data_IF_263754598486
#
_entry.id   IF_263754598486
#
_cell.length_a   1.000
_cell.length_b   1.000
_cell.length_c   1.000
_cell.angle_alpha   90.00
_cell.angle_beta   90.00
_cell.angle_gamma   90.00
#
_symmetry.space_group_name_H-M   'P 1'
#
loop_
_entity.id
_entity.type
_entity.pdbx_description
1 polymer ?
#
# COMPACT_ATOMS: atom_id res chain seq x y z
N UNK A 1 13.42 -4.78 -19.51
CA UNK A 1 12.76 -3.37 -19.14
C UNK A 1 13.77 -3.65 -17.72
N UNK A 2 14.57 -3.35 -17.34
CA UNK A 2 15.31 -3.69 -15.93
C UNK A 2 14.67 -2.01 -15.38
N UNK A 3 13.38 -2.56 -14.32
CA UNK A 3 13.14 -1.04 -13.25
C UNK A 3 14.01 -0.62 -12.37
N UNK A 4 14.73 0.20 -13.00
CA UNK A 4 15.71 0.73 -12.22
C UNK A 4 15.29 1.57 -11.15
N UNK A 5 14.60 1.02 -10.05
CA UNK A 5 14.14 1.58 -8.72
C UNK A 5 14.47 0.60 -7.45
N UNK A 6 15.76 1.23 -7.50
CA UNK A 6 16.60 0.29 -6.21
C UNK A 6 16.02 0.36 -4.64
N UNK A 7 16.37 -0.22 -3.85
CA UNK A 7 15.21 0.15 -2.91
C UNK A 7 15.26 1.57 -2.06
N UNK A 8 13.52 1.86 -1.23
CA UNK A 8 13.36 3.03 -0.56
C UNK A 8 14.56 3.88 -0.45
N UNK A 9 15.16 4.81 0.06
CA UNK A 9 16.04 5.31 0.81
C UNK A 9 16.25 4.89 2.48
N UNK A 10 14.77 5.05 2.36
CA UNK A 10 14.78 4.69 4.37
C UNK A 10 13.27 3.67 3.87
N UNK A 11 12.60 3.34 5.39
CA UNK A 11 11.01 2.70 5.61
C UNK A 11 10.23 3.36 5.09
N UNK A 12 9.12 2.54 4.61
CA UNK A 12 7.49 3.29 4.08
C UNK A 12 7.24 4.87 4.69
N UNK A 13 7.08 4.08 6.06
CA UNK A 13 6.65 4.98 7.09
C UNK A 13 7.78 5.75 7.13
N UNK A 14 8.98 6.34 7.30
CA UNK A 14 9.71 6.88 7.61
C UNK A 14 9.44 8.20 6.39
N UNK A 15 9.62 7.45 5.46
CA UNK A 15 10.16 8.24 3.97
C UNK A 15 8.46 9.10 3.57
N UNK A 16 7.35 8.41 3.91
CA UNK A 16 5.97 9.45 4.24
C UNK A 16 5.64 10.37 5.11
N UNK A 17 6.42 10.07 6.42
CA UNK A 17 6.54 10.95 7.76
C UNK A 17 7.71 12.40 6.92
N UNK A 18 9.01 11.86 6.60
CA UNK A 18 9.70 12.85 6.09
C UNK A 18 8.79 13.90 4.42
N UNK A 19 8.23 13.64 3.93
CA UNK A 19 7.42 13.98 2.99
C UNK A 19 6.58 14.96 3.57
N UNK A 20 5.75 14.69 4.49
CA UNK A 20 5.02 15.16 5.55
C UNK A 20 5.90 16.08 5.87
N UNK A 21 6.39 16.23 6.81
CA UNK A 21 7.38 17.38 7.53
C UNK A 21 7.66 18.13 5.81
N UNK A 22 8.91 17.83 5.30
CA UNK A 22 8.98 18.60 4.29
C UNK A 22 7.98 19.32 3.78
N UNK A 23 7.01 18.72 3.32
CA UNK A 23 5.60 19.36 2.51
C UNK A 23 5.25 21.15 3.65
N UNK A 24 4.87 20.39 5.22
CA UNK A 24 4.81 21.27 6.18
C UNK A 24 5.42 22.45 6.47
N UNK A 25 7.24 22.59 6.43
CA UNK A 25 8.23 23.36 5.94
C UNK A 25 8.15 24.24 5.04
N UNK A 26 7.05 23.95 3.70
CA UNK A 26 7.54 24.33 2.51
C UNK A 26 5.96 25.20 2.78
N UNK A 27 5.35 24.88 3.49
CA UNK A 27 3.86 25.35 3.83
C UNK A 27 4.16 26.99 4.37
N UNK A 28 5.02 26.43 5.32
CA UNK A 28 4.81 27.40 6.44
C UNK A 28 6.34 28.66 6.45
N UNK A 29 7.23 28.43 4.95
CA UNK A 29 8.31 29.58 4.11
C UNK A 29 7.35 30.26 2.95
N UNK A 30 6.20 29.58 2.89
CA UNK A 30 5.45 30.43 1.57
C UNK A 30 3.92 31.57 2.24
N UNK A 31 4.03 30.96 3.49
CA UNK A 31 3.14 31.28 4.56
C UNK A 31 2.92 32.98 4.58
N UNK A 32 1.82 33.67 3.94
CA UNK A 32 2.11 35.41 4.36
C UNK A 32 0.21 35.52 5.10
N UNK A 33 0.52 36.51 5.75
CA UNK A 33 -1.15 36.96 6.14
C UNK A 33 -2.31 37.04 4.78
N UNK A 34 -3.18 36.65 4.33
CA UNK A 34 -4.20 36.46 3.76
C UNK A 34 -4.42 38.00 2.84
N UNK A 35 -4.68 38.99 3.41
CA UNK A 35 -4.27 40.15 2.89
C UNK A 35 -3.35 40.80 1.66
N UNK A 36 -2.20 39.69 1.98
CA UNK A 36 -0.81 40.00 1.54
C UNK A 36 -0.80 38.85 0.42
N UNK A 37 -1.62 38.24 0.39
CA UNK A 37 -1.40 36.52 -0.97
C UNK A 37 -2.00 37.38 -2.16
N UNK A 38 -1.38 36.62 -3.11
CA UNK A 38 -2.10 36.63 -4.51
C UNK A 38 -2.64 35.24 -4.68
N UNK A 39 -3.74 35.48 -5.52
CA UNK A 39 -4.65 34.54 -5.91
C UNK A 39 -3.65 33.52 -5.99
N UNK A 40 -2.74 33.14 -6.71
CA UNK A 40 -1.72 32.32 -7.37
C UNK A 40 -1.21 31.62 -5.73
N UNK A 41 -0.60 32.28 -5.39
CA UNK A 41 -0.17 31.84 -3.62
C UNK A 41 -0.91 31.40 -2.84
N UNK A 42 -2.53 32.05 -2.68
CA UNK A 42 -3.49 31.23 -1.84
C UNK A 42 -3.82 29.77 -2.46
N UNK A 43 -3.26 29.75 -3.81
CA UNK A 43 -4.18 28.34 -4.39
C UNK A 43 -2.72 27.43 -4.24
N UNK A 44 -1.73 27.50 -3.99
CA UNK A 44 -0.58 26.76 -3.87
C UNK A 44 -0.49 26.62 -2.69
N UNK A 45 -0.95 26.95 -1.66
CA UNK A 45 -0.58 26.92 -0.57
C UNK A 45 -2.04 26.16 -0.10
N UNK A 46 -3.37 26.27 -0.80
CA UNK A 46 -4.48 25.42 -0.60
C UNK A 46 -4.01 24.07 -1.06
N UNK A 47 -3.22 23.85 -2.06
CA UNK A 47 -2.80 22.56 -2.72
C UNK A 47 -2.04 21.98 -1.27
N UNK A 48 -0.96 22.64 -1.33
CA UNK A 48 0.35 21.50 0.16
C UNK A 48 -0.65 21.34 1.03
N UNK A 49 -1.56 22.20 1.68
CA UNK A 49 -2.30 21.99 2.95
C UNK A 49 -3.00 20.39 2.39
N UNK A 50 -3.56 20.21 1.37
CA UNK A 50 -4.68 18.84 0.67
C UNK A 50 -3.60 18.11 0.95
N UNK A 51 -1.74 17.99 0.32
CA UNK A 51 -1.28 17.36 0.39
C UNK A 51 -0.76 16.90 1.72
N UNK A 52 0.07 17.46 2.57
CA UNK A 52 -0.17 17.58 4.06
C UNK A 52 -1.10 16.36 4.61
N UNK A 53 -2.04 16.81 4.46
CA UNK A 53 -3.77 16.21 5.69
C UNK A 53 -3.93 14.98 4.67
N UNK A 54 -3.57 14.57 3.26
CA UNK A 54 -3.55 13.40 2.80
C UNK A 54 -2.52 12.08 2.71
N UNK A 55 -1.38 12.63 3.11
CA UNK A 55 0.17 12.23 3.84
C UNK A 55 0.14 11.34 4.66
N UNK A 56 -0.81 12.58 5.73
CA UNK A 56 -0.84 12.28 7.14
C UNK A 56 -1.18 10.95 7.52
N UNK A 57 -2.59 11.04 6.72
CA UNK A 57 -3.65 9.61 6.21
C UNK A 57 -2.74 8.59 6.08
N UNK A 58 -1.97 8.84 5.14
CA UNK A 58 -1.07 7.49 4.66
C UNK A 58 -0.37 6.99 5.88
N UNK A 59 0.05 7.77 6.49
CA UNK A 59 1.34 7.70 7.60
C UNK A 59 0.68 6.98 8.52
N UNK A 60 -0.81 7.75 9.36
CA UNK A 60 -1.17 7.10 10.03
C UNK A 60 -2.00 5.36 9.63
N UNK A 61 -2.13 5.31 8.60
CA UNK A 61 -2.91 3.73 7.86
C UNK A 61 -1.15 2.72 7.58
N UNK A 62 -0.53 3.08 7.48
CA UNK A 62 1.20 2.49 7.14
C UNK A 62 1.35 1.96 9.05
N UNK A 63 0.83 3.16 10.12
CA UNK A 63 1.37 2.43 11.25
C UNK A 63 0.17 1.60 11.57
N UNK A 64 -1.07 1.51 11.32
CA UNK A 64 -1.77 0.67 11.54
C UNK A 64 -1.70 -0.73 11.14
N UNK A 65 -1.13 -0.75 9.68
CA UNK A 65 -0.85 -2.14 9.00
C UNK A 65 0.90 -2.68 9.87
N UNK A 66 1.21 -1.61 10.43
CA UNK A 66 2.60 -2.29 10.97
C UNK A 66 2.37 -2.78 12.41
N UNK A 67 1.45 -2.31 12.80
CA UNK A 67 0.97 -2.40 14.67
C UNK A 67 0.10 -3.60 14.92
N UNK A 68 -1.10 -3.66 13.94
CA UNK A 68 -2.01 -4.46 13.68
C UNK A 68 -2.57 -5.62 12.80
N UNK A 69 -2.41 -4.65 11.37
CA UNK A 69 -2.40 -6.03 10.29
C UNK A 69 -1.24 -7.27 10.38
N UNK A 70 0.13 -6.73 10.12
CA UNK A 70 0.60 -7.53 10.11
C UNK A 70 1.48 -8.72 11.25
N UNK A 71 1.25 -8.08 12.46
CA UNK A 71 1.85 -8.95 13.20
C UNK A 71 0.03 -9.96 13.65
N UNK A 72 -0.85 -9.73 12.91
CA UNK A 72 -2.13 -10.97 13.25
C UNK A 72 -1.90 -11.80 12.01
N UNK A 73 -1.39 -11.41 10.77
CA UNK A 73 -0.88 -12.43 9.99
C UNK A 73 -0.08 -13.28 10.55
N UNK A 74 1.22 -12.67 10.78
CA UNK A 74 2.19 -13.28 11.25
C UNK A 74 2.07 -14.30 12.31
N UNK A 75 0.65 -14.40 13.18
CA UNK A 75 0.47 -14.94 14.52
C UNK A 75 0.05 -16.65 13.74
N UNK A 76 -0.99 -16.06 12.47
CA UNK A 76 -1.79 -17.00 12.08
C UNK A 76 -0.96 -18.15 11.28
N UNK A 77 0.08 -17.43 10.73
CA UNK A 77 0.92 -18.21 9.49
C UNK A 77 2.44 -18.75 10.17
N UNK A 78 2.59 -18.28 11.44
CA UNK A 78 3.25 -18.85 12.23
C UNK A 78 4.98 -18.02 11.43
N UNK A 79 4.87 -17.48 10.49
CA UNK A 79 5.99 -16.69 9.89
C UNK A 79 6.17 -15.28 10.02
N UNK A 80 7.34 -14.68 10.20
CA UNK A 80 7.88 -13.22 10.80
C UNK A 80 8.25 -12.93 9.41
N UNK A 81 7.85 -11.75 9.16
CA UNK A 81 8.14 -11.38 7.66
C UNK A 81 9.21 -10.25 8.17
N UNK A 82 10.45 -9.63 7.01
CA UNK A 82 11.14 -8.91 7.09
C UNK A 82 11.13 -7.82 7.49
N UNK A 83 10.09 -7.36 7.44
CA UNK A 83 9.65 -5.74 8.12
C UNK A 83 7.88 -5.14 7.65
N UNK A 84 6.99 -4.30 7.92
CA UNK A 84 6.34 -3.48 8.06
C UNK A 84 6.00 -3.80 6.31
N UNK A 85 7.09 -2.90 5.66
CA UNK A 85 6.94 -2.08 4.00
C UNK A 85 6.74 -3.28 3.56
N UNK A 86 6.74 -4.10 3.00
CA UNK A 86 6.12 -5.32 1.80
C UNK A 86 4.67 -5.55 1.94
N UNK A 87 4.50 -5.44 3.05
CA UNK A 87 2.94 -5.42 3.47
C UNK A 87 1.83 -4.26 2.94
N UNK A 88 2.88 -3.12 3.78
CA UNK A 88 2.36 -1.82 3.22
C UNK A 88 1.76 -1.87 2.14
N UNK A 89 3.35 -1.42 0.97
CA UNK A 89 3.26 -1.63 -0.51
C UNK A 89 1.98 -2.73 -1.13
N UNK A 90 2.25 -3.98 -0.28
CA UNK A 90 0.99 -4.54 -1.45
C UNK A 90 -0.61 -3.83 -1.22
N UNK A 91 -0.86 -3.46 0.61
CA UNK A 91 -2.23 -2.23 0.53
C UNK A 91 -2.02 -1.24 0.05
N UNK A 92 -1.39 -0.90 -0.48
CA UNK A 92 -1.10 0.87 -1.01
C UNK A 92 -2.76 0.74 -2.37
N UNK A 93 -3.12 1.37 -2.32
CA UNK A 93 -4.11 1.90 -3.04
C UNK A 93 -3.47 2.40 -4.27
N UNK A 94 -3.99 2.55 -5.74
CA UNK A 94 -4.08 2.55 -7.04
C UNK A 94 -4.10 4.47 -7.34
N UNK A 95 -4.94 4.55 -6.60
CA UNK A 95 -5.06 6.56 -6.23
C UNK A 95 -4.49 6.97 -5.68
N UNK A 96 -3.11 6.18 -5.14
CA UNK A 96 -2.59 6.86 -3.99
C UNK A 96 -1.68 7.49 -5.31
N UNK A 97 -0.70 6.36 -6.26
CA UNK A 97 -0.08 7.18 -7.91
C UNK A 97 -0.54 8.47 -8.18
N UNK A 98 -1.96 9.14 -8.37
CA UNK A 98 -2.01 10.46 -8.63
C UNK A 98 -1.71 11.82 -7.68
N UNK A 99 -1.55 11.26 -5.88
CA UNK A 99 -1.29 12.10 -5.41
C UNK A 99 0.38 12.25 -5.16
N UNK A 100 1.22 11.62 -5.67
CA UNK A 100 2.59 11.12 -5.63
C UNK A 100 3.15 12.38 -6.84
N UNK A 101 2.31 11.91 -8.01
CA UNK A 101 2.47 12.81 -9.55
C UNK A 101 2.38 14.04 -8.86
N UNK A 102 1.05 14.14 -8.30
CA UNK A 102 0.69 15.54 -8.16
C UNK A 102 1.68 16.58 -6.96
N UNK A 103 1.95 15.84 -6.23
CA UNK A 103 3.26 16.47 -5.56
C UNK A 103 4.59 16.46 -6.09
N UNK A 104 5.05 15.68 -7.20
CA UNK A 104 6.12 15.79 -7.95
C UNK A 104 6.11 16.78 -9.22
N UNK A 105 4.89 17.16 -9.76
CA UNK A 105 4.56 17.98 -10.65
C UNK A 105 4.66 19.50 -9.75
N UNK A 106 4.43 19.57 -8.60
CA UNK A 106 4.02 20.86 -7.61
C UNK A 106 5.14 21.65 -7.41
N UNK A 107 6.60 20.83 -7.55
CA UNK A 107 7.69 21.05 -6.88
C UNK A 107 8.75 21.22 -8.28
N UNK A 108 9.64 22.08 -8.16
CA UNK A 108 11.25 22.30 -9.03
C UNK A 108 12.03 21.12 -7.63
N UNK A 109 12.12 19.94 -9.10
CA UNK A 109 13.52 19.00 -8.10
C UNK A 109 14.35 19.74 -7.14
N UNK A 110 14.64 20.43 -7.13
CA UNK A 110 15.97 20.89 -5.97
C UNK A 110 14.87 21.32 -5.31
N UNK A 111 13.83 21.66 -4.63
CA UNK A 111 12.87 22.16 -3.70
C UNK A 111 11.74 20.96 -3.07
N UNK A 112 12.39 19.97 -3.86
CA UNK A 112 11.29 18.42 -3.78
C UNK A 112 11.68 18.38 -2.43
N UNK A 113 10.28 18.06 -1.35
CA UNK A 113 10.07 17.63 -0.18
C UNK A 113 10.98 16.02 0.15
N UNK A 114 11.19 15.23 -0.61
CA UNK A 114 11.64 14.24 -0.42
C UNK A 114 12.80 13.73 -1.96
N UNK A 115 13.84 13.02 -2.13
CA UNK A 115 14.20 12.52 -3.01
C UNK A 115 13.42 12.37 -4.34
N UNK A 116 13.34 13.09 -5.52
CA UNK A 116 12.17 12.31 -6.49
C UNK A 116 12.17 10.76 -6.63
N UNK A 117 13.04 9.88 -6.62
CA UNK A 117 13.01 8.76 -6.55
C UNK A 117 12.11 7.95 -5.88
N UNK A 118 12.47 8.49 -4.42
CA UNK A 118 11.77 7.69 -3.54
C UNK A 118 9.89 8.29 -4.03
N UNK A 119 9.92 9.28 -4.26
CA UNK A 119 8.47 9.79 -4.40
C UNK A 119 7.77 9.07 -6.06
N UNK A 120 8.70 8.92 -6.74
CA UNK A 120 8.18 7.83 -8.00
C UNK A 120 7.88 6.62 -7.58
N UNK A 121 8.72 6.03 -6.64
CA UNK A 121 8.32 4.83 -6.24
C UNK A 121 7.01 4.71 -5.95
N UNK A 122 6.92 5.67 -4.69
CA UNK A 122 5.97 5.58 -4.09
C UNK A 122 4.02 5.48 -5.44
N UNK A 123 4.48 5.72 -6.35
CA UNK A 123 3.76 5.98 -7.71
C UNK A 123 3.68 4.48 -8.73
N UNK A 124 4.51 3.70 -8.12
CA UNK A 124 4.78 2.31 -8.69
C UNK A 124 4.43 1.51 -7.91
N UNK A 125 4.08 1.56 -6.77
CA UNK A 125 3.54 0.22 -5.63
C UNK A 125 3.12 -0.66 -5.90
N UNK A 126 1.53 0.41 -6.79
CA UNK A 126 -0.04 -0.40 -6.95
C UNK A 126 0.31 -1.03 -8.34
N UNK A 127 1.57 -1.12 -9.00
CA UNK A 127 2.17 -2.08 -10.14
C UNK A 127 2.88 -3.27 -9.54
N UNK A 128 3.34 -3.14 -8.09
CA UNK A 128 4.25 -4.11 -7.62
C UNK A 128 2.86 -5.06 -6.92
N UNK A 129 1.81 -4.65 -6.47
CA UNK A 129 0.69 -5.22 -5.93
C UNK A 129 0.18 -6.32 -6.87
N UNK A 130 -0.05 -5.79 -7.91
CA UNK A 130 -0.53 -6.86 -9.05
C UNK A 130 0.34 -7.55 -9.72
N UNK A 131 1.76 -7.40 -9.56
CA UNK A 131 2.68 -8.48 -9.95
C UNK A 131 3.00 -9.40 -8.74
N UNK A 132 2.86 -9.02 -7.68
CA UNK A 132 2.82 -10.22 -6.51
C UNK A 132 1.59 -11.12 -6.55
N UNK A 133 0.04 -10.44 -6.68
CA UNK A 133 -0.73 -10.86 -7.08
C UNK A 133 -0.71 -12.22 -8.17
N UNK A 134 -0.24 -11.86 -9.01
CA UNK A 134 0.05 -13.02 -10.22
C UNK A 134 0.99 -14.33 -9.65
N UNK A 135 2.17 -13.33 -8.86
CA UNK A 135 3.01 -14.60 -7.63
C UNK A 135 2.74 -15.53 -6.61
N UNK A 136 1.54 -15.11 -6.35
CA UNK A 136 0.77 -15.72 -5.18
C UNK A 136 0.11 -16.52 -5.97
N UNK A 137 -1.00 -16.22 -7.11
CA UNK A 137 -1.60 -17.22 -8.24
C UNK A 137 -1.40 -18.30 -8.46
N UNK A 138 0.03 -18.22 -8.82
CA UNK A 138 1.24 -19.21 -9.58
C UNK A 138 1.55 -19.92 -8.84
N UNK A 139 1.72 -19.40 -7.47
CA UNK A 139 2.75 -20.18 -6.99
C UNK A 139 1.86 -21.31 -5.87
N UNK A 140 0.49 -20.69 -5.35
CA UNK A 140 -0.16 -21.69 -4.80
C UNK A 140 -0.80 -22.64 -5.80
N UNK A 141 -0.76 -22.45 -7.02
CA UNK A 141 -1.35 -23.60 -8.00
C UNK A 141 -0.07 -24.71 -8.32
N UNK A 142 0.82 -23.86 -8.05
CA UNK A 142 1.95 -24.99 -8.54
C UNK A 142 2.84 -26.20 -7.40
N UNK A 143 2.81 -25.02 -6.26
CA UNK A 143 3.74 -25.86 -5.40
C UNK A 143 3.06 -26.36 -4.20
N UNK A 144 1.75 -25.58 -3.97
CA UNK A 144 0.76 -25.80 -2.55
C UNK A 144 -0.26 -26.70 -2.96
N UNK A 145 -1.27 -26.39 -3.78
CA UNK A 145 -2.53 -26.70 -4.09
C UNK A 145 -2.52 -27.43 -5.68
N UNK A 146 -1.80 -28.38 -6.04
CA UNK A 146 -1.92 -28.56 -7.13
C UNK A 146 -3.14 -29.48 -7.99
N UNK A 147 -4.14 -29.01 -8.42
CA UNK A 147 -5.19 -29.18 -9.42
C UNK A 147 -6.26 -28.94 -8.09
N UNK A 148 -6.32 -28.47 -6.75
CA UNK A 148 -7.43 -27.94 -6.46
C UNK A 148 -7.56 -26.42 -6.83
N UNK A 149 -8.86 -25.88 -7.67
CA UNK A 149 -8.51 -24.13 -7.33
C UNK A 149 -9.11 -23.69 -6.25
N UNK A 150 -8.36 -23.29 -5.84
CA UNK A 150 -8.99 -22.35 -4.17
C UNK A 150 -9.85 -21.18 -4.89
N UNK A 151 -11.13 -21.67 -4.38
CA UNK A 151 -12.19 -20.71 -5.25
C UNK A 151 -12.19 -19.03 -4.39
N UNK A 152 -12.70 -18.40 -5.39
CA UNK A 152 -12.76 -17.34 -4.93
C UNK A 152 -13.47 -16.83 -3.61
N UNK A 153 -13.94 -17.80 -2.98
CA UNK A 153 -14.55 -17.47 -1.84
C UNK A 153 -13.58 -17.58 -0.29
N UNK A 154 -12.66 -18.56 -0.69
CA UNK A 154 -11.79 -19.18 -0.08
C UNK A 154 -10.67 -17.67 0.30
N UNK A 155 -10.14 -16.80 -0.67
CA UNK A 155 -9.50 -16.27 -1.12
C UNK A 155 -9.98 -14.64 -0.52
N UNK A 156 -11.43 -14.24 -1.06
CA UNK A 156 -12.03 -13.35 -0.09
C UNK A 156 -12.30 -13.16 1.28
N UNK A 157 -12.86 -14.51 1.95
CA UNK A 157 -12.56 -14.89 3.51
C UNK A 157 -11.02 -15.12 4.19
N UNK A 158 -10.56 -14.83 3.37
CA UNK A 158 -8.87 -14.95 3.92
C UNK A 158 -8.96 -13.18 4.02
N UNK A 159 -9.18 -12.60 3.03
CA UNK A 159 -8.86 -11.21 2.70
C UNK A 159 -9.33 -10.00 4.15
N UNK A 160 -10.76 -11.36 4.25
CA UNK A 160 -11.85 -10.19 5.88
C UNK A 160 -11.40 -10.73 6.45
N UNK A 161 -10.29 -12.07 6.75
CA UNK A 161 -9.71 -12.92 8.31
C UNK A 161 -8.49 -11.60 8.18
N UNK A 162 -7.81 -11.42 7.70
CA UNK A 162 -6.77 -10.33 7.61
C UNK A 162 -6.94 -9.19 7.70
N UNK A 163 -8.24 -8.52 7.54
CA UNK A 163 -8.80 -7.51 7.38
C UNK A 163 -7.88 -6.33 6.12
N UNK A 164 -7.54 -7.03 5.16
CA UNK A 164 -6.68 -6.53 4.26
C UNK A 164 -7.40 -5.37 3.54
N UNK A 165 -8.67 -5.46 3.16
CA UNK A 165 -9.45 -4.40 2.31
C UNK A 165 -9.52 -2.93 3.61
N UNK A 166 -9.98 -3.25 4.88
CA UNK A 166 -9.76 -2.41 5.91
C UNK A 166 -8.53 -1.75 6.15
N UNK A 167 -7.48 -2.77 5.72
CA UNK A 167 -6.16 -1.83 5.93
C UNK A 167 -5.72 -0.95 5.09
N UNK A 168 -6.35 -1.00 3.85
CA UNK A 168 -5.89 -0.33 2.52
C UNK A 168 -5.23 1.00 2.84
N UNK A 169 -4.46 0.99 2.05
CA UNK A 169 -3.79 2.77 2.74
C UNK A 169 -3.77 3.61 1.07
N UNK A 170 -4.22 4.70 1.70
CA UNK A 170 -4.63 5.48 0.12
C UNK A 170 -6.51 5.05 0.24
N UNK A 171 -7.11 4.65 0.37
CA UNK A 171 -8.48 4.39 0.12
C UNK A 171 -9.36 5.32 0.99
N UNK A 172 -9.60 6.71 0.57
CA UNK A 172 -10.75 7.61 1.00
C UNK A 172 -11.88 6.96 0.11
N UNK A 173 -13.22 7.77 1.21
CA UNK A 173 -14.44 7.50 1.30
C UNK A 173 -14.62 7.62 -0.28
N UNK A 174 -14.14 6.82 -1.21
CA UNK A 174 -14.95 7.12 -2.70
C UNK A 174 -15.50 5.58 -2.54
N UNK A 175 -16.49 5.70 -3.06
CA UNK A 175 -17.50 4.31 -3.11
C UNK A 175 -17.35 3.10 -2.91
N UNK A 176 -17.81 2.25 -1.74
CA UNK A 176 -17.77 0.78 -1.13
C UNK A 176 -17.51 0.21 -3.31
N UNK A 177 -17.01 -0.81 -3.70
CA UNK A 177 -17.40 -1.18 -4.52
C UNK A 177 -18.49 -2.33 -4.40
N UNK A 178 -19.31 -2.31 -5.45
CA UNK A 178 -20.49 -3.19 -5.02
C UNK A 178 -20.18 -4.66 -5.34
N UNK A 179 -20.45 -5.20 -4.48
CA UNK A 179 -20.99 -6.98 -4.77
C UNK A 179 -19.60 -7.49 -5.59
N UNK A 180 -19.70 -7.76 -6.90
CA UNK A 180 -18.54 -8.33 -7.52
C UNK A 180 -17.37 -7.74 -7.68
N UNK A 181 -17.41 -6.81 -7.42
CA UNK A 181 -16.10 -5.68 -7.78
C UNK A 181 -15.72 -5.88 -7.17
N UNK A 182 -16.03 -6.11 -5.05
CA UNK A 182 -15.51 -5.89 -4.19
C UNK A 182 -14.91 -7.30 -3.73
N UNK A 183 -15.61 -8.11 -4.24
CA UNK A 183 -14.65 -9.62 -3.70
C UNK A 183 -13.65 -10.17 -4.65
N UNK A 184 -13.61 -9.66 -5.69
CA UNK A 184 -12.48 -9.50 -6.81
C UNK A 184 -11.46 -8.66 -6.16
N UNK A 185 -11.51 -8.02 -5.73
CA UNK A 185 -10.85 -6.68 -5.17
C UNK A 185 -10.23 -7.59 -3.77
N UNK A 186 -10.99 -7.82 -2.64
CA UNK A 186 -10.33 -9.00 -2.08
C UNK A 186 -9.39 -9.76 -2.36
N UNK A 187 -10.20 -10.58 -3.43
CA UNK A 187 -9.14 -12.11 -4.13
C UNK A 187 -7.68 -11.84 -4.25
N UNK A 188 -8.05 -10.27 -5.28
CA UNK A 188 -6.65 -10.20 -5.58
C UNK A 188 -5.81 -9.31 -4.46
N UNK A 189 -6.01 -8.98 -3.55
CA UNK A 189 -5.11 -8.63 -1.95
C UNK A 189 -4.86 -9.42 -1.56
N UNK A 190 -5.55 -10.49 -1.03
CA UNK A 190 -5.34 -11.56 -0.41
C UNK A 190 -3.92 -13.00 -1.55
N UNK A 191 -4.21 -12.41 -2.77
CA UNK A 191 -3.19 -13.15 -3.81
C UNK A 191 -1.91 -12.61 -3.77
N UNK A 192 -2.00 -11.15 -3.49
CA UNK A 192 -0.71 -10.23 -3.48
C UNK A 192 -0.34 -10.43 -1.92
N UNK A 193 -0.99 -10.39 -0.90
CA UNK A 193 -0.36 -11.10 0.36
C UNK A 193 0.40 -12.42 0.23
N UNK A 194 -0.24 -13.30 -0.68
CA UNK A 194 0.39 -14.72 -0.48
C UNK A 194 1.43 -14.80 -1.59
N UNK A 195 1.15 -13.88 -2.51
CA UNK A 195 2.62 -13.80 -3.48
C UNK A 195 4.13 -12.79 -2.54
N UNK A 196 3.66 -12.60 -1.69
CA UNK A 196 4.94 -11.28 -0.62
C UNK A 196 5.15 -12.68 0.38
N UNK A 197 4.25 -13.48 0.72
CA UNK A 197 4.61 -14.55 2.06
C UNK A 197 5.70 -15.58 1.08
N UNK A 198 5.45 -15.75 0.16
CA UNK A 198 6.35 -16.63 -0.77
C UNK A 198 7.16 -16.01 -0.83
N UNK A 199 7.67 -14.76 -1.77
CA UNK A 199 9.01 -13.94 -2.09
C UNK A 199 9.45 -13.97 -0.46
N UNK A 200 9.29 -13.67 0.21
CA UNK A 200 10.03 -13.67 1.68
C UNK A 200 10.13 -14.80 2.11
N UNK A 201 9.45 -15.42 2.64
CA UNK A 201 9.30 -17.11 3.08
C UNK A 201 9.49 -18.43 2.55
N UNK A 202 9.22 -18.21 1.03
CA UNK A 202 9.42 -19.09 0.40
C UNK A 202 7.90 -20.55 0.45
N UNK A 203 8.41 -21.15 0.09
CA UNK A 203 6.99 -22.59 -0.34
C UNK A 203 6.66 -22.88 1.11
N UNK A 204 7.49 -23.39 2.17
CA UNK A 204 7.05 -23.55 3.87
C UNK A 204 6.52 -22.61 4.21
N UNK A 205 6.61 -21.18 4.20
CA UNK A 205 5.99 -20.20 4.60
C UNK A 205 4.39 -19.90 4.17
N UNK A 206 4.78 -20.65 3.03
CA UNK A 206 2.99 -20.41 2.01
C UNK A 206 2.37 -21.31 2.23
N UNK A 207 2.86 -22.78 2.50
CA UNK A 207 1.80 -24.02 2.97
C UNK A 207 1.00 -24.11 4.24
N UNK A 208 1.95 -22.84 4.95
CA UNK A 208 1.39 -22.52 6.51
C UNK A 208 -0.48 -21.94 6.23
N UNK A 209 -0.46 -21.26 5.49
CA UNK A 209 -1.71 -20.74 4.61
C UNK A 209 -2.56 -21.76 4.50
N UNK A 210 -2.46 -22.48 3.88
CA UNK A 210 -3.43 -24.28 3.55
C UNK A 210 -4.69 -23.78 4.24
N UNK A 211 -4.37 -24.58 5.40
CA UNK A 211 -5.25 -24.55 6.84
C UNK A 211 -6.43 -23.15 7.00
N UNK A 212 -5.83 -22.33 6.34
CA UNK A 212 -6.47 -21.22 6.85
C UNK A 212 -7.85 -21.08 5.30
N UNK A 213 -7.10 -21.27 4.27
CA UNK A 213 -8.11 -21.22 2.94
C UNK A 213 -9.22 -22.35 2.90
N UNK A 214 -8.57 -23.21 3.70
CA UNK A 214 -9.56 -24.47 3.69
C UNK A 214 -11.02 -24.35 4.97
N UNK A 215 -10.82 -23.05 5.65
CA UNK A 215 -11.80 -23.01 6.63
C UNK A 215 -12.95 -22.08 6.06
N UNK A 216 -12.87 -21.45 4.92
CA UNK A 216 -14.15 -20.62 4.01
C UNK A 216 -15.54 -21.90 3.35
N UNK A 217 -14.46 -23.13 3.55
CA UNK A 217 -15.29 -24.29 2.23
C UNK A 217 -16.74 -24.27 3.19
N UNK A 218 -16.92 -23.88 4.32
CA UNK A 218 -18.14 -24.55 5.23
C UNK A 218 -18.96 -23.66 5.47
N UNK A 219 -18.76 -22.14 4.65
CA UNK A 219 -19.98 -20.99 5.37
C UNK A 219 -21.03 -21.44 4.31
#
# INVERSE_FOLDING_TARGET
MTYEYGPLSRPLGETLAALQEGLMREYRLEYLPAHRRSARRSRRLRRIRGWCREIGRLVEQAACVAERTLPRIEREIGHAFRGPDGLARVLMAPSTKRLFSDILSGFPEDALPIRANDLAMFGSFADDSHALALIGDVTLRLKVLPGEDVGAAGLAALCDRWSLHESRIGSGFRRSPDGETLEQEKETLARAVLGLIYVEGGVDALRAVVPLLAHGRNG
#
